data_IF_716320085375
#
_entry.id   IF_716320085375
#
_cell.length_a   1.000
_cell.length_b   1.000
_cell.length_c   1.000
_cell.angle_alpha   90.00
_cell.angle_beta   90.00
_cell.angle_gamma   90.00
#
_symmetry.space_group_name_H-M   'P 1'
#
loop_
_entity.id
_entity.type
_entity.pdbx_description
1 polymer ?
#
# COMPACT_ATOMS: atom_id res chain seq x y z
N UNK A 1 -39.04 -11.16 6.31
CA UNK A 1 -38.12 -12.71 6.33
C UNK A 1 -37.08 -12.35 5.68
N UNK A 2 -37.31 -12.09 3.62
CA UNK A 2 -35.79 -12.54 2.81
C UNK A 2 -35.20 -11.14 3.12
N UNK A 3 -35.22 -10.08 3.82
CA UNK A 3 -34.27 -9.13 3.51
C UNK A 3 -33.32 -9.21 5.10
N UNK A 4 -34.34 -9.95 6.22
CA UNK A 4 -33.22 -9.95 7.16
C UNK A 4 -32.10 -11.96 6.97
N UNK A 5 -32.60 -12.76 5.97
CA UNK A 5 -31.75 -13.35 5.76
C UNK A 5 -30.63 -12.83 4.91
N UNK A 6 -30.56 -11.42 4.10
CA UNK A 6 -29.76 -11.93 3.22
C UNK A 6 -28.97 -10.55 4.38
N UNK A 7 -29.30 -10.15 5.07
CA UNK A 7 -28.36 -9.45 5.97
C UNK A 7 -27.61 -10.22 6.95
N UNK A 8 -28.35 -11.62 7.27
CA UNK A 8 -27.39 -12.93 8.31
C UNK A 8 -26.27 -13.38 7.19
N UNK A 9 -26.68 -13.58 5.99
CA UNK A 9 -25.54 -14.23 4.79
C UNK A 9 -24.63 -13.09 4.39
N UNK A 10 -24.96 -11.85 4.46
CA UNK A 10 -23.81 -10.59 4.04
C UNK A 10 -22.97 -10.67 5.01
N UNK A 11 -23.22 -10.85 6.41
CA UNK A 11 -22.78 -10.79 7.75
C UNK A 11 -21.78 -11.96 7.79
N UNK A 12 -22.51 -12.95 7.37
CA UNK A 12 -22.00 -14.25 7.62
C UNK A 12 -20.82 -14.61 6.60
N UNK A 13 -20.69 -13.70 5.46
CA UNK A 13 -19.68 -14.03 4.16
C UNK A 13 -18.61 -12.66 5.06
N UNK A 14 -18.84 -11.54 5.71
CA UNK A 14 -18.05 -10.39 5.57
C UNK A 14 -17.03 -11.27 6.93
N UNK A 15 -17.82 -11.83 8.11
CA UNK A 15 -17.19 -12.61 9.09
C UNK A 15 -15.42 -13.41 8.84
N UNK A 16 -16.12 -14.28 7.63
CA UNK A 16 -15.30 -15.15 7.10
C UNK A 16 -14.21 -14.59 6.25
N UNK A 17 -13.97 -13.47 5.41
CA UNK A 17 -13.04 -12.89 4.65
C UNK A 17 -12.15 -12.49 5.40
N UNK A 18 -10.39 -13.05 4.94
CA UNK A 18 -9.19 -12.65 5.83
C UNK A 18 -9.06 -11.80 5.80
N UNK A 19 -8.01 -10.89 6.41
CA UNK A 19 -7.46 -9.97 7.04
C UNK A 19 -6.09 -9.69 6.34
N UNK A 20 -6.11 -8.80 5.61
CA UNK A 20 -4.55 -8.40 4.97
C UNK A 20 -4.10 -7.05 5.77
N UNK A 21 -3.26 -7.06 6.44
CA UNK A 21 -2.74 -5.71 6.82
C UNK A 21 -1.49 -5.27 6.13
N UNK A 22 -1.12 -4.54 5.62
CA UNK A 22 0.07 -4.18 4.82
C UNK A 22 0.21 -2.50 4.70
N UNK A 23 1.38 -1.90 4.34
CA UNK A 23 2.30 -0.91 4.86
C UNK A 23 2.78 -0.27 3.51
N UNK A 24 2.51 1.00 3.44
CA UNK A 24 3.08 1.44 2.41
C UNK A 24 4.39 2.37 2.59
N UNK A 25 5.36 1.89 1.79
CA UNK A 25 6.69 2.62 2.65
C UNK A 25 7.47 2.98 0.86
N UNK A 26 8.83 3.80 1.15
CA UNK A 26 8.96 4.52 -0.13
C UNK A 26 9.67 6.37 0.06
N UNK A 27 10.30 6.38 -0.78
CA UNK A 27 10.80 8.04 -0.45
C UNK A 27 9.66 8.77 -0.51
N UNK A 28 10.19 9.94 0.00
CA UNK A 28 9.28 11.21 -0.39
C UNK A 28 8.88 11.22 -1.93
N UNK A 29 7.68 11.78 -2.26
CA UNK A 29 7.31 11.64 -3.79
C UNK A 29 7.22 10.33 -4.56
N UNK A 30 7.35 9.14 -3.87
CA UNK A 30 7.33 8.35 -4.83
C UNK A 30 6.00 7.58 -4.87
N UNK A 31 4.75 8.32 -4.65
CA UNK A 31 3.25 8.33 -4.51
C UNK A 31 2.73 7.56 -3.74
N UNK A 32 3.03 7.38 -2.12
CA UNK A 32 2.47 6.37 -1.59
C UNK A 32 0.78 6.70 -1.43
N UNK A 33 0.78 8.28 -1.02
CA UNK A 33 -0.72 9.08 -0.80
C UNK A 33 -1.58 8.48 -1.92
N UNK A 34 -0.91 8.80 -3.37
CA UNK A 34 -1.70 9.06 -4.51
C UNK A 34 -1.74 7.28 -5.09
N UNK A 35 -1.23 6.35 -4.41
CA UNK A 35 -1.20 4.71 -4.63
C UNK A 35 -2.66 4.76 -3.57
N UNK A 36 -2.57 5.00 -2.19
CA UNK A 36 -3.61 4.52 -1.23
C UNK A 36 -4.74 5.08 -1.88
N UNK A 37 -4.76 6.55 -2.46
CA UNK A 37 -5.80 6.72 -2.71
C UNK A 37 -6.47 6.40 -4.02
N UNK A 38 -5.59 5.84 -5.03
CA UNK A 38 -6.44 4.71 -5.94
C UNK A 38 -7.13 3.84 -5.50
N UNK A 39 -5.97 2.83 -4.78
CA UNK A 39 -6.96 1.39 -4.07
C UNK A 39 -8.60 2.29 -3.24
N UNK A 40 -8.92 3.34 -2.69
CA UNK A 40 -9.45 3.41 -2.06
C UNK A 40 -10.86 3.88 -3.46
N UNK A 41 -10.01 4.45 -3.79
CA UNK A 41 -11.21 5.04 -5.03
C UNK A 41 -11.71 3.56 -5.82
N UNK A 42 -10.76 3.22 -6.62
CA UNK A 42 -10.94 1.69 -7.26
C UNK A 42 -11.67 0.60 -6.52
N UNK A 43 -11.36 0.49 -5.28
CA UNK A 43 -12.07 -0.55 -4.44
C UNK A 43 -13.44 -0.06 -3.99
N UNK A 44 -14.09 0.97 -4.33
CA UNK A 44 -15.50 1.16 -3.70
C UNK A 44 -15.69 1.27 -2.27
N UNK A 45 -14.20 1.77 -2.04
CA UNK A 45 -14.28 1.76 -0.48
C UNK A 45 -14.50 3.66 0.12
N UNK A 46 -14.72 4.30 -0.88
CA UNK A 46 -15.34 5.73 -0.41
C UNK A 46 -16.21 5.97 -0.48
N UNK A 47 -17.45 6.17 0.39
CA UNK A 47 -18.34 7.23 0.60
C UNK A 47 -18.47 8.09 -0.41
N UNK A 48 -19.82 8.46 -1.23
CA UNK A 48 -19.83 9.23 -1.99
C UNK A 48 -19.64 11.31 -1.81
N UNK A 49 -20.59 11.07 -0.48
CA UNK A 49 -20.35 12.12 0.05
C UNK A 49 -18.59 12.62 0.23
N UNK A 50 -18.08 11.95 0.59
CA UNK A 50 -16.23 12.07 0.78
C UNK A 50 -15.89 12.61 -0.60
N UNK A 51 -16.16 11.60 -1.67
CA UNK A 51 -15.77 12.02 -2.78
C UNK A 51 -16.63 13.89 -3.52
N UNK A 52 -17.39 14.08 -3.02
CA UNK A 52 -17.76 15.42 -3.43
C UNK A 52 -17.43 16.44 -2.64
N UNK A 53 -16.69 16.01 -1.67
CA UNK A 53 -15.89 17.28 -0.86
C UNK A 53 -14.95 17.40 -1.68
N UNK A 54 -14.23 16.22 -2.08
CA UNK A 54 -12.93 16.09 -2.07
C UNK A 54 -12.94 16.72 -4.04
N UNK A 55 -13.87 16.51 -4.46
CA UNK A 55 -13.88 17.24 -6.01
C UNK A 55 -13.91 18.82 -5.69
N UNK A 56 -14.80 19.51 -4.75
CA UNK A 56 -14.48 20.70 -4.64
C UNK A 56 -13.88 21.38 -3.65
N UNK A 57 -12.63 20.67 -2.61
CA UNK A 57 -11.52 20.99 -2.58
C UNK A 57 -10.22 21.32 -3.54
N UNK A 58 -10.52 20.11 -4.91
CA UNK A 58 -9.39 20.06 -5.48
C UNK A 58 -9.18 21.01 -6.76
N UNK A 59 -10.59 21.79 -6.87
CA UNK A 59 -11.37 23.18 -7.24
C UNK A 59 -10.86 24.48 -6.82
N UNK A 60 -10.49 23.98 -5.49
CA UNK A 60 -10.70 25.38 -5.02
C UNK A 60 -8.54 25.18 -4.97
N UNK A 61 -7.93 24.31 -4.93
CA UNK A 61 -6.12 24.71 -5.06
C UNK A 61 -5.69 24.42 -6.15
N UNK A 62 -6.10 24.43 -7.33
CA UNK A 62 -5.63 24.72 -8.60
C UNK A 62 -4.16 24.25 -9.14
N UNK A 63 -3.91 23.03 -9.08
CA UNK A 63 -2.44 23.10 -9.87
C UNK A 63 -2.36 22.12 -10.57
N UNK A 64 -3.40 21.42 -11.25
CA UNK A 64 -2.94 20.45 -12.54
C UNK A 64 -3.96 20.43 -13.29
N UNK A 65 -4.28 20.10 -14.29
CA UNK A 65 -5.48 19.43 -15.67
C UNK A 65 -6.36 18.66 -15.33
N UNK A 66 -5.65 17.67 -14.25
CA UNK A 66 -6.39 16.11 -14.32
C UNK A 66 -7.97 16.75 -12.66
N UNK A 67 -8.79 16.14 -12.91
CA UNK A 67 -9.73 16.43 -12.31
C UNK A 67 -9.92 15.71 -10.80
N UNK A 68 -8.73 15.32 -10.49
CA UNK A 68 -9.09 14.79 -9.30
C UNK A 68 -7.78 14.43 -8.30
N UNK A 69 -7.02 15.36 -7.35
CA UNK A 69 -6.10 14.70 -6.85
C UNK A 69 -6.52 13.78 -5.14
N UNK A 70 -5.68 12.46 -5.61
CA UNK A 70 -6.44 11.15 -4.78
C UNK A 70 -5.35 11.16 -3.64
N UNK A 71 -4.26 12.12 -3.51
CA UNK A 71 -3.67 12.38 -2.41
C UNK A 71 -4.36 13.12 -1.34
N UNK A 72 -5.73 13.64 -1.22
CA UNK A 72 -6.43 14.46 -0.47
C UNK A 72 -7.31 13.53 0.49
N UNK A 73 -7.24 12.10 -0.33
CA UNK A 73 -8.41 11.31 0.11
C UNK A 73 -7.78 10.64 1.73
N UNK A 74 -6.29 10.86 1.74
CA UNK A 74 -5.52 10.14 2.77
C UNK A 74 -4.52 11.61 4.00
N UNK A 75 -4.69 12.54 3.35
CA UNK A 75 -4.03 13.21 4.24
C UNK A 75 -5.02 13.83 5.22
N UNK A 76 -5.04 13.30 7.01
CA UNK A 76 -5.90 13.66 7.90
C UNK A 76 -5.36 14.80 8.51
N UNK A 77 -3.97 14.64 8.49
CA UNK A 77 -3.70 16.34 9.61
C UNK A 77 -3.42 17.49 8.89
N UNK A 78 -3.72 18.78 9.54
CA UNK A 78 -3.80 19.95 8.39
C UNK A 78 -2.28 20.08 8.14
N UNK A 79 -1.65 20.14 8.88
CA UNK A 79 0.11 19.82 8.89
C UNK A 79 0.29 19.31 8.11
N UNK A 80 0.06 18.29 7.56
CA UNK A 80 0.16 17.29 6.22
C UNK A 80 -0.38 18.04 5.24
N UNK A 81 -1.12 18.17 5.03
CA UNK A 81 -1.74 19.21 3.95
C UNK A 81 -1.08 20.64 3.23
N UNK A 82 -0.67 21.45 4.54
CA UNK A 82 -0.06 22.26 4.54
C UNK A 82 1.65 21.95 4.12
N UNK A 83 1.94 20.90 4.41
CA UNK A 83 3.62 20.66 4.25
C UNK A 83 3.87 19.59 2.77
N UNK A 84 2.47 19.19 2.57
CA UNK A 84 2.06 17.85 1.39
C UNK A 84 3.14 16.37 1.41
N UNK A 85 3.38 16.40 3.25
CA UNK A 85 4.36 15.07 3.95
C UNK A 85 3.20 14.15 4.54
N UNK A 86 3.47 13.24 4.37
CA UNK A 86 2.60 12.22 5.58
C UNK A 86 3.97 12.10 7.22
N UNK A 87 3.56 12.35 8.01
CA UNK A 87 3.92 12.79 9.56
C UNK A 87 3.89 11.43 10.37
N UNK A 88 2.65 11.23 10.44
CA UNK A 88 1.96 10.06 11.24
C UNK A 88 1.30 8.70 10.44
N UNK A 89 1.62 7.68 11.23
CA UNK A 89 0.55 6.66 10.81
C UNK A 89 -0.97 6.73 10.65
N UNK A 90 -0.90 6.38 9.38
CA UNK A 90 -2.70 6.77 9.39
C UNK A 90 -3.11 5.25 8.95
N UNK A 91 -4.24 4.61 9.38
CA UNK A 91 -4.64 3.27 9.08
C UNK A 91 -6.04 3.85 8.10
N UNK A 92 -5.97 3.32 6.57
CA UNK A 92 -7.58 3.46 5.98
C UNK A 92 -7.89 1.67 6.16
N UNK A 93 -8.90 1.40 5.16
CA UNK A 93 -9.69 0.49 5.55
C UNK A 93 -10.58 0.71 4.30
N UNK A 94 -10.27 -1.06 3.17
CA UNK A 94 -11.48 -1.57 2.31
C UNK A 94 -11.10 -2.43 2.40
N UNK A 95 -12.46 -2.81 1.57
CA UNK A 95 -12.97 -4.36 1.32
C UNK A 95 -12.69 -4.73 -0.06
N UNK A 96 -12.20 -5.87 -0.28
CA UNK A 96 -13.01 -6.28 -1.91
C UNK A 96 -14.02 -8.16 -1.45
N UNK A 97 -14.54 -8.09 -2.73
CA UNK A 97 -15.20 -9.32 -2.37
C UNK A 97 -14.52 -10.42 -1.74
N UNK A 98 -13.18 -10.75 -2.04
CA UNK A 98 -12.63 -11.61 -1.50
C UNK A 98 -11.55 -11.75 -0.35
N UNK A 99 -11.32 -10.39 0.21
CA UNK A 99 -10.45 -9.97 1.55
C UNK A 99 -11.00 -8.64 2.01
N UNK A 100 -10.79 -8.07 3.22
CA UNK A 100 -10.59 -7.44 4.22
C UNK A 100 -9.06 -6.37 3.81
N UNK A 101 -9.26 -5.71 3.85
CA UNK A 101 -7.68 -4.91 4.01
C UNK A 101 -7.52 -3.59 4.79
N UNK A 102 -6.30 -3.21 5.91
CA UNK A 102 -6.01 -2.26 6.24
C UNK A 102 -4.44 -1.80 5.79
N UNK A 103 -4.70 -0.41 5.90
CA UNK A 103 -3.15 -0.08 4.94
C UNK A 103 -3.19 1.03 5.87
N UNK A 104 -1.64 0.73 6.66
CA UNK A 104 -1.02 1.67 6.91
C UNK A 104 -0.08 2.84 6.37
N UNK A 105 -0.45 3.81 5.88
CA UNK A 105 0.29 4.58 5.61
C UNK A 105 1.12 5.48 6.60
N UNK A 106 2.70 5.47 5.95
CA UNK A 106 3.79 5.92 6.78
C UNK A 106 4.41 7.09 5.54
N UNK A 107 5.30 7.74 6.89
CA UNK A 107 5.94 8.67 6.26
C UNK A 107 7.09 8.86 5.42
N UNK A 108 7.51 9.02 4.49
CA UNK A 108 8.68 8.88 3.59
C UNK A 108 10.03 9.44 3.96
N UNK A 109 9.65 10.51 5.03
CA UNK A 109 10.93 11.38 5.09
C UNK A 109 11.89 10.36 6.34
N UNK A 110 13.33 10.78 6.02
CA UNK A 110 14.22 9.84 7.29
C UNK A 110 13.56 10.18 8.85
N UNK A 111 13.46 11.70 8.68
CA UNK A 111 13.23 12.00 10.42
C UNK A 111 11.83 11.15 10.86
N UNK A 112 10.80 10.43 10.57
CA UNK A 112 9.62 9.82 10.54
C UNK A 112 9.93 8.69 10.52
N UNK A 113 10.98 8.08 10.62
CA UNK A 113 11.14 6.80 10.22
C UNK A 113 10.70 5.73 11.24
N UNK A 114 10.41 6.34 12.53
CA UNK A 114 10.23 5.72 13.99
C UNK A 114 8.81 5.04 13.63
N UNK A 115 7.56 6.11 13.07
CA UNK A 115 6.21 6.35 12.63
C UNK A 115 6.29 5.45 11.58
N UNK A 116 7.51 5.04 10.41
CA UNK A 116 7.00 4.04 9.83
C UNK A 116 7.03 2.63 10.50
N UNK A 117 8.32 2.75 11.06
CA UNK A 117 8.36 1.33 12.05
C UNK A 117 7.41 0.96 12.90
N UNK A 118 6.71 2.15 13.22
CA UNK A 118 5.20 1.45 14.35
C UNK A 118 4.07 1.17 13.54
N UNK A 119 3.79 1.53 12.34
CA UNK A 119 2.90 1.21 11.16
C UNK A 119 3.77 -0.67 10.52
N UNK A 120 4.70 -0.53 10.44
CA UNK A 120 5.52 -1.47 9.93
C UNK A 120 5.21 -2.61 10.95
N UNK A 121 5.17 -2.47 12.33
CA UNK A 121 5.06 -3.68 13.26
C UNK A 121 3.89 -4.59 13.36
N UNK A 122 2.76 -4.19 12.93
CA UNK A 122 1.58 -5.24 12.72
C UNK A 122 1.38 -5.56 11.25
N UNK A 123 2.17 -5.39 10.07
CA UNK A 123 1.69 -5.81 8.97
C UNK A 123 2.04 -7.53 8.58
N UNK A 124 1.44 -7.94 7.43
CA UNK A 124 1.91 -8.36 7.26
C UNK A 124 3.02 -8.76 5.75
N UNK A 125 2.29 -7.95 5.27
CA UNK A 125 2.94 -7.17 3.81
C UNK A 125 3.45 -5.71 3.78
N UNK A 126 4.26 -5.95 3.21
CA UNK A 126 4.81 -4.08 2.76
C UNK A 126 5.09 -4.34 1.16
N UNK A 127 4.37 -2.76 1.04
CA UNK A 127 4.38 -2.73 -0.15
C UNK A 127 5.60 -1.00 -0.30
N UNK A 128 6.63 -1.70 -1.25
CA UNK A 128 8.12 -0.64 -1.15
C UNK A 128 7.65 0.17 -2.68
N UNK A 129 7.51 1.46 -2.57
CA UNK A 129 7.42 2.19 -3.93
C UNK A 129 8.58 2.42 -4.61
N UNK A 130 8.82 3.05 -5.36
CA UNK A 130 10.13 3.06 -5.87
C UNK A 130 9.86 4.40 -7.61
N UNK A 131 10.24 4.91 -7.30
CA UNK A 131 10.19 5.72 -8.37
C UNK A 131 10.56 5.51 -9.87
N UNK A 132 10.04 5.41 -10.75
CA UNK A 132 10.59 4.53 -12.11
C UNK A 132 11.93 5.60 -12.61
N UNK A 133 11.85 6.97 -12.32
CA UNK A 133 12.95 7.84 -13.15
C UNK A 133 13.91 7.66 -12.28
N UNK A 134 14.39 7.47 -10.59
CA UNK A 134 15.10 7.54 -10.11
C UNK A 134 15.47 6.33 -9.45
N UNK A 135 15.10 4.89 -9.38
CA UNK A 135 15.26 3.36 -9.57
C UNK A 135 15.47 3.45 -8.13
N UNK A 136 16.17 2.25 -7.13
CA UNK A 136 16.15 1.91 -5.77
C UNK A 136 17.63 2.97 -5.06
N UNK A 137 16.77 3.49 -4.22
CA UNK A 137 17.30 4.73 -3.44
C UNK A 137 17.31 4.69 -1.66
N UNK A 138 18.19 5.24 -1.78
CA UNK A 138 18.92 5.27 0.11
C UNK A 138 17.29 5.04 1.22
N UNK A 139 16.23 5.08 0.97
CA UNK A 139 15.01 5.35 1.67
C UNK A 139 15.15 4.05 1.35
N UNK A 140 14.93 4.04 0.30
CA UNK A 140 13.85 2.05 -0.55
C UNK A 140 14.48 0.93 0.16
N UNK A 141 16.26 1.40 0.30
CA UNK A 141 17.13 0.38 0.96
C UNK A 141 16.68 0.27 2.56
N UNK A 142 16.82 1.37 3.07
CA UNK A 142 16.43 1.71 4.47
C UNK A 142 14.93 0.94 5.07
N UNK A 143 13.80 1.19 4.21
CA UNK A 143 12.61 0.73 4.45
C UNK A 143 12.53 -0.78 4.47
N UNK A 144 13.28 -1.41 3.34
CA UNK A 144 13.19 -2.90 3.14
C UNK A 144 14.29 -3.41 4.53
N UNK A 145 14.95 -2.54 4.95
CA UNK A 145 15.97 -3.30 6.43
C UNK A 145 15.12 -3.34 7.04
N UNK A 146 14.35 -1.77 7.87
CA UNK A 146 13.25 -2.33 8.39
C UNK A 146 12.38 -3.20 8.92
N UNK A 147 11.71 -3.53 7.68
CA UNK A 147 10.44 -4.42 6.90
C UNK A 147 10.88 -5.81 6.98
N UNK A 148 12.61 -6.07 7.20
CA UNK A 148 13.05 -7.26 7.21
C UNK A 148 13.31 -7.47 8.83
N UNK A 149 13.43 -6.16 9.38
CA UNK A 149 13.87 -6.99 11.18
C UNK A 149 12.36 -6.62 11.78
N UNK A 150 11.45 -6.21 11.07
CA UNK A 150 10.19 -6.29 12.01
C UNK A 150 9.99 -7.67 11.18
N UNK A 151 10.27 -8.76 10.55
CA UNK A 151 9.71 -9.97 10.09
C UNK A 151 8.86 -10.04 8.98
N UNK A 152 8.50 -9.46 8.10
CA UNK A 152 7.35 -9.00 7.36
C UNK A 152 8.28 -9.60 5.72
N UNK A 153 7.45 -10.84 5.79
CA UNK A 153 7.40 -12.24 5.09
C UNK A 153 7.56 -11.88 3.21
N UNK A 154 6.12 -11.19 3.26
CA UNK A 154 5.79 -10.45 2.17
C UNK A 154 6.13 -9.11 1.65
N UNK A 155 6.38 -9.26 0.28
CA UNK A 155 7.46 -7.86 0.01
C UNK A 155 7.18 -7.50 -1.91
N UNK A 156 5.81 -6.21 -1.68
CA UNK A 156 6.09 -6.02 -3.05
C UNK A 156 6.42 -4.63 -3.59
N UNK A 157 7.07 -4.42 -4.40
CA UNK A 157 8.12 -3.50 -4.85
C UNK A 157 7.18 -2.84 -6.20
N UNK A 158 6.25 -1.70 -5.96
CA UNK A 158 5.55 -1.58 -6.86
C UNK A 158 6.65 -0.67 -7.69
N UNK A 159 7.07 -0.35 -8.97
CA UNK A 159 7.91 0.48 -9.62
C UNK A 159 6.91 1.81 -10.09
N UNK A 160 6.79 2.73 -9.48
CA UNK A 160 5.79 3.60 -9.61
C UNK A 160 6.27 4.34 -11.24
N UNK A 161 5.13 5.38 -11.25
CA UNK A 161 5.33 6.47 -12.32
C UNK A 161 6.07 5.96 -13.69
N UNK A 162 5.18 4.49 -13.79
CA UNK A 162 5.95 4.09 -15.45
C UNK A 162 5.68 4.52 -16.24
N UNK A 163 4.48 5.34 -16.34
CA UNK A 163 3.93 6.51 -17.11
C UNK A 163 4.59 7.44 -17.71
N UNK A 164 5.44 8.61 -16.69
CA UNK A 164 6.66 9.08 -17.43
C UNK A 164 7.59 8.61 -18.05
N UNK A 165 7.72 7.03 -18.21
CA UNK A 165 8.86 6.00 -18.64
C UNK A 165 8.27 5.59 -19.89
N UNK A 166 7.10 5.72 -20.33
CA UNK A 166 6.71 4.89 -21.77
C UNK A 166 6.40 3.60 -21.15
N UNK A 167 6.14 2.93 -19.90
CA UNK A 167 5.96 2.05 -19.39
C UNK A 167 7.26 0.51 -20.20
N UNK A 168 8.05 1.83 -20.51
CA UNK A 168 9.56 0.51 -21.37
C UNK A 168 10.01 -0.57 -20.39
N UNK A 169 10.14 -1.65 -20.56
CA UNK A 169 10.27 -3.21 -19.96
C UNK A 169 12.07 -2.75 -19.40
N UNK A 170 13.06 -2.51 -20.42
CA UNK A 170 14.28 -2.23 -19.83
C UNK A 170 14.55 -1.26 -18.66
N UNK A 171 13.50 -0.34 -18.75
CA UNK A 171 13.36 0.36 -17.03
C UNK A 171 13.01 -0.44 -16.01
N UNK A 172 12.02 -0.68 -15.86
CA UNK A 172 11.60 -2.13 -15.49
C UNK A 172 12.25 -3.67 -14.43
N UNK A 173 13.02 -3.80 -15.76
CA UNK A 173 13.93 -5.04 -15.60
C UNK A 173 15.28 -4.57 -15.08
N UNK A 174 15.91 -3.03 -15.08
CA UNK A 174 16.79 -2.55 -14.68
C UNK A 174 16.56 -2.32 -13.26
N UNK A 175 15.61 -1.78 -12.85
CA UNK A 175 14.90 -1.35 -11.20
C UNK A 175 14.81 -3.12 -10.81
N UNK A 176 14.45 -4.01 -11.24
CA UNK A 176 14.18 -5.40 -10.95
C UNK A 176 15.61 -5.75 -10.64
N UNK A 177 16.62 -5.66 -11.19
CA UNK A 177 17.61 -6.33 -11.08
C UNK A 177 18.73 -5.53 -10.01
N UNK A 178 18.37 -4.16 -9.95
CA UNK A 178 19.06 -3.55 -8.85
C UNK A 178 18.54 -4.01 -7.49
N UNK A 179 17.16 -4.02 -7.46
CA UNK A 179 16.53 -3.97 -5.90
C UNK A 179 16.72 -5.76 -5.50
N UNK A 180 16.76 -6.92 -6.40
CA UNK A 180 16.91 -8.58 -6.53
C UNK A 180 18.22 -8.31 -5.86
N UNK A 181 19.13 -7.46 -6.53
CA UNK A 181 20.71 -7.54 -6.03
C UNK A 181 20.53 -7.32 -4.63
N UNK A 182 20.35 -6.23 -4.34
CA UNK A 182 20.12 -5.76 -2.80
C UNK A 182 19.53 -6.25 -2.14
N UNK A 183 18.76 -7.06 -2.54
CA UNK A 183 17.47 -8.06 -1.29
C UNK A 183 18.44 -9.00 -0.70
N UNK A 184 19.72 -9.58 -1.94
CA UNK A 184 19.95 -10.70 -1.45
C UNK A 184 20.98 -10.17 -0.81
N UNK A 185 21.93 -9.37 -1.32
CA UNK A 185 22.82 -8.90 -0.17
C UNK A 185 22.24 -8.55 1.36
N UNK A 186 21.20 -8.16 1.41
CA UNK A 186 20.30 -8.02 2.30
C UNK A 186 19.96 -9.17 3.43
N UNK A 187 20.08 -10.51 2.94
CA UNK A 187 19.37 -11.31 3.30
C UNK A 187 18.12 -11.77 3.51
N UNK A 188 17.41 -10.90 2.32
CA UNK A 188 15.69 -10.66 2.03
C UNK A 188 15.81 -12.38 1.43
N UNK A 189 14.97 -13.51 2.41
CA UNK A 189 14.61 -14.33 1.84
C UNK A 189 12.94 -14.35 1.35
N UNK A 190 12.16 -13.41 1.21
CA UNK A 190 11.11 -12.91 1.51
C UNK A 190 10.72 -13.09 -0.26
N UNK A 191 9.41 -13.25 0.51
CA UNK A 191 8.35 -13.37 -1.49
C UNK A 191 8.34 -12.41 -1.93
N UNK A 192 9.56 -11.71 -2.51
CA UNK A 192 9.23 -10.13 -3.36
C UNK A 192 8.30 -10.60 -4.82
N UNK A 193 7.30 -9.77 -4.80
CA UNK A 193 6.66 -9.63 -5.92
C UNK A 193 7.06 -8.21 -6.78
N UNK A 194 7.30 -7.89 -7.85
CA UNK A 194 7.61 -6.44 -8.72
C UNK A 194 6.33 -6.21 -9.58
N UNK A 195 6.02 -5.06 -9.63
CA UNK A 195 4.72 -4.90 -10.54
C UNK A 195 5.25 -3.04 -11.00
N UNK A 196 4.91 -2.96 -12.31
CA UNK A 196 4.95 -2.22 -13.03
C UNK A 196 3.86 -1.31 -12.89
N UNK A 197 4.12 0.35 -12.23
CA UNK A 197 2.40 0.45 -12.21
C UNK A 197 2.18 2.18 -12.54
N UNK A 198 1.04 2.50 -12.42
CA UNK A 198 0.99 4.08 -12.39
C UNK A 198 0.05 4.45 -11.40
N UNK A 199 0.15 4.69 -10.37
CA UNK A 199 -0.39 5.21 -8.71
C UNK A 199 -1.35 6.51 -9.43
N UNK A 200 -0.94 7.50 -10.45
CA UNK A 200 -1.77 8.73 -10.92
C UNK A 200 -2.95 7.65 -11.93
N UNK A 201 -2.91 6.95 -12.74
CA UNK A 201 -3.45 6.61 -14.07
C UNK A 201 -4.20 5.43 -13.22
N UNK A 202 -3.64 4.61 -13.01
CA UNK A 202 -4.37 3.39 -12.10
C UNK A 202 -3.71 2.11 -12.73
N UNK A 203 -2.61 2.52 -13.88
CA UNK A 203 -2.62 1.39 -14.80
C UNK A 203 -1.55 0.13 -13.76
N UNK A 204 -2.08 -1.14 -13.71
CA UNK A 204 -1.72 -2.32 -13.19
C UNK A 204 -1.79 -2.17 -11.92
N UNK A 205 -3.00 -0.89 -11.32
CA UNK A 205 -3.23 -1.07 -9.66
C UNK A 205 -4.05 -2.04 -9.17
N UNK A 206 -5.65 -1.78 -10.14
CA UNK A 206 -6.75 -2.73 -10.44
C UNK A 206 -6.99 -3.42 -11.30
N UNK A 207 -7.25 -2.28 -12.80
CA UNK A 207 -6.70 -3.35 -13.96
C UNK A 207 -5.76 -3.52 -14.75
N UNK A 208 -5.26 -4.37 -15.41
CA UNK A 208 -4.62 -4.74 -15.92
C UNK A 208 -4.18 -3.70 -17.25
N UNK A 209 -3.33 -2.82 -17.25
CA UNK A 209 -2.33 -1.57 -18.26
C UNK A 209 -2.24 -2.44 -19.85
N UNK A 210 -2.77 -1.74 -20.55
CA UNK A 210 -2.33 -2.18 -22.31
C UNK A 210 -1.20 -1.20 -22.34
N UNK A 211 -0.71 -0.91 -21.91
CA UNK A 211 0.87 0.06 -21.94
C UNK A 211 1.89 -1.00 -21.62
N UNK A 212 1.81 -1.57 -20.67
CA UNK A 212 2.86 -2.75 -20.65
C UNK A 212 2.40 -4.62 -20.61
N UNK A 213 1.93 -4.40 -21.93
CA UNK A 213 1.35 -5.76 -22.29
C UNK A 213 2.91 -6.89 -22.30
N UNK A 214 3.92 -6.24 -22.17
CA UNK A 214 5.11 -7.07 -21.84
C UNK A 214 5.36 -8.03 -19.96
N UNK A 215 4.11 -7.15 -19.59
CA UNK A 215 4.43 -7.79 -18.36
C UNK A 215 2.61 -8.67 -18.10
N UNK A 216 3.19 -9.90 -17.67
CA UNK A 216 2.39 -11.38 -17.23
C UNK A 216 1.87 -11.28 -15.84
N UNK A 217 2.53 -10.54 -15.19
CA UNK A 217 2.18 -10.85 -13.52
C UNK A 217 0.68 -9.94 -12.93
N UNK A 218 0.49 -10.42 -11.79
CA UNK A 218 -0.99 -9.93 -11.43
C UNK A 218 -0.58 -8.17 -11.08
N UNK A 219 -1.75 -7.91 -11.24
CA UNK A 219 -2.18 -6.43 -10.90
C UNK A 219 -1.96 -6.38 -9.52
N UNK A 220 -1.76 -5.29 -8.79
CA UNK A 220 -1.60 -4.77 -7.59
C UNK A 220 -2.29 -5.34 -6.47
N UNK A 221 -4.29 -5.08 -6.78
CA UNK A 221 -5.36 -5.92 -6.02
C UNK A 221 -5.17 -7.75 -6.51
N UNK A 222 -4.98 -7.62 -7.38
CA UNK A 222 -5.04 -9.31 -7.52
C UNK A 222 -3.79 -10.50 -6.97
N UNK A 223 -2.57 -9.54 -6.61
CA UNK A 223 -1.64 -10.08 -5.85
C UNK A 223 -2.11 -9.86 -4.33
N UNK A 224 -2.60 -8.40 -3.58
CA UNK A 224 -3.05 -8.57 -2.47
C UNK A 224 -4.05 -9.63 -2.01
N UNK A 225 -4.98 -10.15 -3.09
CA UNK A 225 -5.93 -11.04 -2.78
C UNK A 225 -5.68 -12.12 -2.78
N UNK A 226 -4.71 -12.31 -3.69
CA UNK A 226 -4.09 -13.81 -3.28
C UNK A 226 -3.26 -14.17 -2.52
N UNK A 227 -2.60 -13.33 -2.25
CA UNK A 227 -1.11 -13.60 -1.22
C UNK A 227 -1.84 -14.43 -0.23
N UNK A 228 -0.80 -15.66 0.57
CA UNK A 228 -0.95 -16.45 1.16
C UNK A 228 -0.18 -16.30 2.57
N UNK A 229 -0.68 -15.73 3.29
CA UNK A 229 -0.22 -14.95 5.29
C UNK A 229 -0.92 -16.20 6.24
N UNK A 230 -1.30 -17.30 6.02
CA UNK A 230 -1.94 -18.03 6.77
C UNK A 230 -1.22 -18.88 7.59
N UNK A 231 0.16 -19.16 6.83
CA UNK A 231 1.58 -19.81 7.33
C UNK A 231 2.23 -19.02 7.93
N UNK A 232 1.99 -18.01 7.72
CA UNK A 232 3.10 -16.74 8.69
C UNK A 232 3.32 -17.02 10.38
N UNK A 233 1.71 -17.45 10.67
CA UNK A 233 1.71 -17.16 12.02
C UNK A 233 1.64 -18.61 12.59
N UNK A 234 2.50 -19.21 13.77
CA UNK A 234 1.91 -20.26 14.73
C UNK A 234 1.11 -20.51 15.27
N UNK A 235 -0.32 -20.61 14.96
CA UNK A 235 -1.98 -20.59 15.44
C UNK A 235 -2.04 -22.14 16.67
N UNK A 236 -0.92 -22.86 16.48
CA UNK A 236 -0.83 -24.21 17.64
C UNK A 236 -0.66 -23.81 18.91
N UNK A 237 0.40 -23.15 19.03
CA UNK A 237 0.92 -22.93 20.33
C UNK A 237 0.01 -21.71 21.22
N UNK A 238 -0.56 -21.47 22.25
CA UNK A 238 -0.92 -20.65 23.18
C UNK A 238 0.04 -19.71 23.46
N UNK A 239 0.15 -18.62 23.25
CA UNK A 239 0.92 -17.22 23.41
C UNK A 239 -0.03 -15.92 24.06
N UNK A 240 0.02 -15.88 25.54
CA UNK A 240 -0.29 -14.56 25.63
C UNK A 240 0.26 -13.82 26.49
N UNK A 241 0.92 -12.66 25.96
CA UNK A 241 1.80 -11.45 26.30
C UNK A 241 1.37 -10.71 27.30
N UNK A 242 1.77 -10.78 28.62
CA UNK A 242 1.24 -9.59 29.74
C UNK A 242 1.59 -7.98 29.18
N UNK A 243 0.51 -7.51 28.74
CA UNK A 243 0.73 -6.13 28.35
C UNK A 243 0.98 -4.89 29.51
N UNK A 244 0.15 -5.03 30.58
CA UNK A 244 0.04 -4.25 31.69
C UNK A 244 -0.12 -5.11 32.92
N UNK A 245 0.76 -4.90 34.27
CA UNK A 245 0.62 -4.74 35.86
C UNK A 245 -0.22 -3.59 36.18
N UNK A 246 -1.20 -4.10 36.07
CA UNK A 246 -1.85 -2.75 37.55
C UNK A 246 -1.39 -3.27 39.12
N UNK A 247 -1.32 -2.55 39.82
CA UNK A 247 -0.93 -2.78 40.99
C UNK A 247 -2.15 -1.71 41.69
N UNK A 248 -3.34 -2.17 43.11
CA UNK A 248 -3.73 -0.88 43.49
C UNK A 248 -2.99 -0.30 44.68
#
# INVERSE_FOLDING_TARGET
MEKIDDIKAYLKEHENKQLLRFITCGNVDDGKSTLIGRLLHDSKGIFEDQLENIKKDSKKNNSTDNEFDLSLLVDGLQSEREQGITIDVAYRYFTTPKRKFIIADTPGHEQYTRNMATGASTANLAIILIDARYGVQTQTKRHSFINKLLGIKHIVVAVNKMDLMDFREDVFNKIKEDYLKFAKELGLSSNITLIPLSALNGDNVVERSSKSSWYKGETLIEHLENVQIDSDRDLTHFRFPVQYVNRA
#
